data_IF_320754238423
#
_entry.id   IF_320754238423
#
_cell.length_a   1.000
_cell.length_b   1.000
_cell.length_c   1.000
_cell.angle_alpha   90.00
_cell.angle_beta   90.00
_cell.angle_gamma   90.00
#
_symmetry.space_group_name_H-M   'P 1'
#
loop_
_entity.id
_entity.type
_entity.pdbx_description
1 polymer ?
#
# COMPACT_ATOMS: atom_id res chain seq x y z
N UNK A 1 8.82 -9.02 9.64
CA UNK A 1 7.29 -9.18 9.82
C UNK A 1 6.57 -9.64 8.06
N UNK A 2 6.69 -8.81 7.72
CA UNK A 2 6.46 -9.06 6.07
C UNK A 2 6.89 -10.17 5.47
N UNK A 3 8.51 -9.83 5.45
CA UNK A 3 9.22 -11.12 4.87
C UNK A 3 9.27 -12.52 5.54
N UNK A 4 8.90 -12.93 6.53
CA UNK A 4 8.21 -14.05 7.27
C UNK A 4 7.23 -14.79 6.99
N UNK A 5 6.07 -13.94 6.01
CA UNK A 5 5.24 -14.44 5.39
C UNK A 5 5.29 -14.23 3.50
N UNK A 6 6.56 -14.24 3.02
CA UNK A 6 6.37 -14.28 1.67
C UNK A 6 6.26 -12.99 1.04
N UNK A 7 5.32 -12.10 1.37
CA UNK A 7 4.31 -11.22 1.31
C UNK A 7 5.36 -9.97 0.92
N UNK A 8 5.26 -9.33 -0.75
CA UNK A 8 5.32 -8.32 -1.17
C UNK A 8 4.89 -7.20 -1.12
N UNK A 9 5.27 -5.64 -1.66
CA UNK A 9 4.29 -4.99 -1.24
C UNK A 9 5.17 -3.56 -0.65
N UNK A 10 4.03 -2.55 0.35
CA UNK A 10 4.73 -1.18 0.58
C UNK A 10 4.37 -0.97 1.72
N UNK A 11 4.73 -0.74 2.87
CA UNK A 11 4.52 0.78 3.77
C UNK A 11 4.97 1.47 3.57
N UNK A 12 3.61 2.71 3.54
CA UNK A 12 4.33 4.11 3.75
C UNK A 12 3.59 4.64 5.17
N UNK A 13 4.53 5.18 5.65
CA UNK A 13 4.67 5.71 7.28
C UNK A 13 4.40 7.76 7.33
N UNK A 14 3.33 7.58 8.05
CA UNK A 14 2.46 9.00 8.34
C UNK A 14 1.05 9.06 8.16
N UNK A 15 0.84 10.34 8.14
CA UNK A 15 -0.46 10.71 8.02
C UNK A 15 -1.48 11.36 7.05
N UNK A 16 -1.81 10.12 6.43
CA UNK A 16 -2.22 8.59 6.60
C UNK A 16 -1.48 7.91 6.59
N UNK A 17 -1.24 6.73 7.24
CA UNK A 17 0.34 5.74 6.83
C UNK A 17 -0.76 4.64 5.96
N UNK A 18 -0.33 4.47 4.80
CA UNK A 18 -0.54 3.47 3.78
C UNK A 18 0.12 2.32 3.80
N UNK A 19 -0.66 0.78 3.70
CA UNK A 19 0.10 -0.12 3.32
C UNK A 19 -0.42 -1.02 2.51
N UNK A 20 0.24 -1.65 1.45
CA UNK A 20 -0.10 -2.57 0.42
C UNK A 20 0.11 -4.05 0.50
N UNK A 21 0.11 -5.18 0.31
CA UNK A 21 0.37 -6.31 0.82
C UNK A 21 -0.30 -7.17 -0.87
N UNK A 22 1.15 -7.79 -0.82
CA UNK A 22 0.62 -9.09 -2.20
C UNK A 22 1.10 -10.25 -1.54
N UNK A 23 0.63 -11.28 -1.93
CA UNK A 23 0.64 -12.84 -1.45
C UNK A 23 -0.15 -13.67 -1.42
N UNK A 24 0.02 -14.78 -1.40
CA UNK A 24 -1.74 -15.23 -0.73
C UNK A 24 -2.31 -14.94 -0.28
N UNK A 25 -3.74 -15.16 -0.21
CA UNK A 25 -5.01 -15.08 0.67
C UNK A 25 -4.88 -15.24 1.80
N UNK A 26 -4.36 -16.88 2.34
CA UNK A 26 -4.01 -17.12 3.56
C UNK A 26 -3.17 -16.22 4.06
N UNK A 27 -1.69 -15.91 3.81
CA UNK A 27 -0.51 -15.22 4.26
C UNK A 27 -0.95 -13.95 4.53
N UNK A 28 -1.60 -12.77 3.30
CA UNK A 28 -2.31 -12.27 3.52
C UNK A 28 -3.35 -11.36 4.65
N UNK A 29 -4.25 -12.68 4.96
CA UNK A 29 -5.60 -12.72 6.34
C UNK A 29 -4.26 -13.03 7.44
N UNK A 30 -3.59 -13.94 7.58
CA UNK A 30 -2.78 -13.81 8.70
C UNK A 30 -1.92 -12.71 9.08
N UNK A 31 -1.36 -12.22 8.45
CA UNK A 31 -0.51 -10.84 8.44
C UNK A 31 -1.61 -9.79 8.94
N UNK A 32 -2.33 -9.82 8.30
CA UNK A 32 -3.80 -8.63 8.47
C UNK A 32 -3.85 -8.90 9.67
N UNK A 33 -4.08 -10.20 10.58
CA UNK A 33 -4.41 -10.18 12.21
C UNK A 33 -3.33 -9.74 12.89
N UNK A 34 -2.30 -9.74 12.38
CA UNK A 34 -1.08 -9.54 13.61
C UNK A 34 -1.07 -7.78 13.09
N UNK A 35 -1.39 -7.36 12.20
CA UNK A 35 -1.07 -5.82 11.69
C UNK A 35 -2.60 -5.41 12.54
N UNK A 36 -3.38 -5.35 12.40
CA UNK A 36 -5.04 -4.94 12.93
C UNK A 36 -4.46 -4.61 14.51
N UNK A 37 -3.69 -6.03 15.17
CA UNK A 37 -3.37 -5.73 16.58
C UNK A 37 -2.68 -4.95 17.18
N UNK A 38 -1.79 -4.02 16.24
CA UNK A 38 -1.02 -3.18 16.39
C UNK A 38 -1.35 -2.08 17.66
N UNK A 39 -0.72 -0.86 17.86
CA UNK A 39 -1.96 0.29 18.50
C UNK A 39 -1.89 1.64 17.40
N UNK A 40 -2.81 1.25 16.62
CA UNK A 40 -3.06 2.18 15.58
C UNK A 40 -4.14 2.93 16.23
N UNK A 41 -4.49 4.08 15.59
CA UNK A 41 -5.28 5.11 15.88
C UNK A 41 -6.97 4.82 15.48
N UNK A 42 -6.72 4.04 13.91
CA UNK A 42 -7.58 3.90 13.46
C UNK A 42 -6.73 2.95 11.85
N UNK A 43 -7.28 1.70 11.53
CA UNK A 43 -6.79 0.90 10.75
C UNK A 43 -7.93 0.37 9.80
N UNK A 44 -8.21 -0.17 8.62
CA UNK A 44 -8.99 -0.54 8.20
C UNK A 44 -8.54 -0.95 6.61
N UNK A 45 -8.87 -1.90 5.92
CA UNK A 45 -8.77 -2.27 4.95
C UNK A 45 -9.96 -1.44 3.85
N UNK A 46 -8.78 -0.94 2.81
CA UNK A 46 -9.96 0.48 1.71
C UNK A 46 -10.06 -0.67 0.71
N UNK A 47 -8.97 -1.33 0.32
CA UNK A 47 -9.18 -2.05 -1.12
C UNK A 47 -8.89 -3.51 -1.14
N UNK A 48 -9.19 -4.59 -1.35
CA UNK A 48 -8.97 -5.44 -1.70
C UNK A 48 -9.50 -6.39 -2.80
N UNK A 49 -8.27 -7.29 -3.54
CA UNK A 49 -8.56 -7.59 -4.81
C UNK A 49 -8.24 -9.05 -4.66
N UNK A 50 -8.34 -10.55 -5.47
CA UNK A 50 -8.14 -11.66 -5.36
C UNK A 50 -8.12 -11.80 -6.65
N UNK A 51 -7.44 -12.50 -7.70
CA UNK A 51 -7.00 -13.03 -8.53
C UNK A 51 -6.51 -14.56 -9.11
N UNK A 52 -6.77 -15.37 -9.88
CA UNK A 52 -6.09 -16.58 -10.38
C UNK A 52 -4.86 -16.45 -9.84
N UNK A 53 -4.42 -17.80 -9.35
CA UNK A 53 -3.03 -18.04 -9.66
C UNK A 53 -2.15 -18.25 -10.76
N UNK A 54 -2.95 -18.37 -11.95
CA UNK A 54 -2.50 -18.40 -13.28
C UNK A 54 -2.08 -16.73 -13.75
N UNK A 55 -2.99 -15.70 -13.47
CA UNK A 55 -2.73 -14.29 -13.55
C UNK A 55 -1.89 -13.57 -12.45
N UNK A 56 -0.83 -14.47 -11.65
CA UNK A 56 0.34 -14.20 -10.93
C UNK A 56 1.28 -12.96 -11.83
N UNK A 57 1.68 -13.27 -12.79
CA UNK A 57 2.98 -13.20 -13.08
C UNK A 57 2.30 -11.57 -13.94
N UNK A 58 1.17 -11.45 -14.08
CA UNK A 58 0.57 -10.18 -14.57
C UNK A 58 -0.40 -9.24 -13.70
N UNK A 59 -0.94 -10.00 -12.60
CA UNK A 59 -1.08 -8.99 -11.32
C UNK A 59 -0.28 -8.60 -10.40
N UNK A 60 0.92 -9.17 -9.54
CA UNK A 60 1.71 -9.10 -8.76
C UNK A 60 2.95 -7.49 -9.46
N UNK A 61 2.62 -6.99 -8.66
CA UNK A 61 3.03 -5.82 -8.74
C UNK A 61 4.93 -5.55 -7.93
N UNK A 62 4.84 -5.80 -7.19
CA UNK A 62 6.09 -5.67 -6.13
C UNK A 62 6.76 -6.90 -5.56
N UNK A 63 8.42 -6.91 -6.12
CA UNK A 63 8.98 -8.42 -6.08
C UNK A 63 9.77 -8.09 -4.12
N UNK A 64 9.48 -7.18 -3.20
CA UNK A 64 9.90 -7.31 -2.26
C UNK A 64 8.88 -6.06 -1.39
N UNK A 65 8.96 -6.59 -0.23
CA UNK A 65 8.15 -5.25 0.94
C UNK A 65 9.20 -4.46 1.60
N UNK A 66 8.85 -3.02 0.99
CA UNK A 66 9.84 -2.19 1.35
C UNK A 66 9.01 -1.18 2.11
N UNK A 67 9.74 -0.33 3.00
CA UNK A 67 9.01 1.05 3.66
C UNK A 67 9.69 2.18 3.04
N UNK A 68 8.43 2.79 2.12
CA UNK A 68 8.53 3.83 1.88
C UNK A 68 8.70 5.18 2.18
N UNK A 69 9.64 6.18 1.63
CA UNK A 69 9.61 7.70 2.72
C UNK A 69 9.56 8.83 0.97
N UNK A 70 8.53 9.79 0.89
CA UNK A 70 8.36 10.43 0.67
C UNK A 70 8.33 11.73 1.56
N UNK A 71 10.02 12.41 1.36
CA UNK A 71 9.85 13.62 2.35
C UNK A 71 9.33 14.93 1.19
N UNK A 72 8.95 15.95 2.20
CA UNK A 72 8.87 17.20 1.17
C UNK A 72 10.07 18.19 1.90
N UNK A 73 10.98 18.41 1.31
CA UNK A 73 11.84 19.31 1.23
C UNK A 73 11.44 20.65 2.10
N UNK A 74 10.15 20.78 2.23
CA UNK A 74 10.24 22.50 2.61
C UNK A 74 9.51 22.39 4.30
N UNK A 75 8.97 21.43 4.44
CA UNK A 75 7.89 20.52 5.63
C UNK A 75 8.76 19.95 6.70
N UNK A 76 10.30 19.64 6.64
CA UNK A 76 11.03 18.38 7.57
C UNK A 76 10.31 17.97 9.26
N UNK A 77 9.57 19.08 9.37
CA UNK A 77 8.69 18.61 10.47
C UNK A 77 7.31 18.09 10.12
N UNK A 78 6.96 17.63 9.67
CA UNK A 78 5.74 17.31 8.93
C UNK A 78 5.68 16.28 9.14
N UNK A 79 4.61 15.21 9.41
CA UNK A 79 4.49 13.72 9.25
C UNK A 79 3.63 13.50 8.50
N UNK A 80 3.00 14.22 6.79
CA UNK A 80 2.59 13.75 5.74
C UNK A 80 3.50 13.94 4.56
N UNK A 81 4.05 12.45 4.29
CA UNK A 81 4.24 12.31 3.17
C UNK A 81 3.66 13.28 2.26
N UNK A 82 5.10 13.21 0.94
CA UNK A 82 4.91 14.08 -0.34
C UNK A 82 4.33 13.34 -1.62
N UNK A 83 2.43 13.82 -1.32
CA UNK A 83 1.40 13.27 -2.06
C UNK A 83 1.81 13.30 -3.51
N UNK A 84 2.66 13.99 -4.42
CA UNK A 84 3.06 14.18 -5.50
C UNK A 84 3.95 13.38 -5.89
N UNK A 85 4.79 12.72 -5.18
CA UNK A 85 5.88 11.93 -5.17
C UNK A 85 5.18 10.24 -5.43
N UNK A 86 4.19 10.00 -4.42
CA UNK A 86 3.55 8.67 -3.66
C UNK A 86 2.28 8.64 -4.99
N UNK A 87 2.36 9.97 -5.38
CA UNK A 87 1.35 9.45 -6.93
C UNK A 87 1.93 9.10 -7.79
N UNK A 88 3.26 9.91 -8.34
CA UNK A 88 4.44 9.11 -9.27
C UNK A 88 4.61 7.78 -9.06
N UNK A 89 4.96 6.93 -7.81
CA UNK A 89 5.44 5.81 -7.76
C UNK A 89 4.25 4.93 -7.35
N UNK A 90 3.09 5.38 -7.51
CA UNK A 90 1.88 4.94 -7.89
C UNK A 90 0.99 4.33 -9.19
N UNK A 91 1.68 5.44 -10.15
CA UNK A 91 1.60 5.42 -11.46
C UNK A 91 2.28 4.58 -11.91
N UNK A 92 4.17 4.28 -11.44
CA UNK A 92 5.12 3.81 -12.17
C UNK A 92 4.74 2.21 -11.53
N UNK A 93 3.73 2.02 -11.07
CA UNK A 93 3.83 0.54 -10.52
C UNK A 93 2.18 -0.27 -11.36
N UNK A 94 1.57 1.13 -12.19
CA UNK A 94 0.43 0.57 -12.44
C UNK A 94 -0.80 0.73 -11.77
N UNK A 95 -0.16 1.35 -11.04
CA UNK A 95 -1.76 1.27 -10.24
C UNK A 95 -2.49 2.82 -9.32
N UNK A 96 -2.54 4.01 -10.24
CA UNK A 96 -2.87 4.84 -10.40
C UNK A 96 -4.51 5.52 -10.02
N UNK A 97 -5.17 4.06 -11.09
CA UNK A 97 -6.61 3.98 -10.51
C UNK A 97 -6.92 3.96 -8.59
N UNK A 98 -5.91 3.03 -8.16
CA UNK A 98 -6.35 2.87 -6.63
C UNK A 98 -5.85 3.97 -6.20
N UNK A 99 -4.70 5.23 -6.51
CA UNK A 99 -4.60 6.02 -5.73
C UNK A 99 -5.61 6.86 -5.74
N UNK A 100 -6.37 6.96 -6.91
CA UNK A 100 -7.33 8.16 -7.23
C UNK A 100 -8.77 7.75 -6.44
N UNK A 101 -9.54 6.69 -6.87
CA UNK A 101 -10.37 6.04 -5.68
C UNK A 101 -10.18 6.60 -4.23
N UNK A 102 -8.58 6.12 -3.34
CA UNK A 102 -8.32 6.51 -2.34
C UNK A 102 -8.32 7.98 -1.58
N UNK A 103 -8.01 8.16 -2.27
CA UNK A 103 -8.22 10.30 -2.47
C UNK A 103 -9.47 10.95 -2.89
N UNK A 104 -10.21 9.63 -3.53
CA UNK A 104 -11.60 10.56 -4.19
C UNK A 104 -11.29 11.66 -5.65
N UNK A 105 -10.53 11.20 -6.43
CA UNK A 105 -9.99 11.70 -7.54
C UNK A 105 -10.92 11.61 -9.13
N UNK A 106 -11.29 10.00 -8.42
CA UNK A 106 -12.02 9.73 -10.19
C UNK A 106 -13.65 10.29 -9.65
N UNK A 107 -13.57 11.15 -10.89
CA UNK A 107 -15.10 11.90 -10.82
C UNK A 107 -15.41 10.57 -11.76
N UNK A 108 -17.19 9.87 -11.26
CA UNK A 108 -17.94 9.68 -11.76
C UNK A 108 -18.37 10.40 -13.17
N UNK A 109 -18.11 10.14 -14.33
CA UNK A 109 -18.51 10.62 -15.60
C UNK A 109 -18.82 8.95 -17.32
#
# INVERSE_FOLDING_TARGET
MAKEYNLTGFCLPGKPGIICVEGTESECNEWWKIIKSMSWKKIAIRKSEIFDLSNQIEEQRFDNFEEMHFQNPSTKHSNHANMSEFSKYMEQCGLIQTFNEFFGLCNNT
#
